data_IF_245652850157
#
_entry.id   IF_245652850157
#
_cell.length_a   1.000
_cell.length_b   1.000
_cell.length_c   1.000
_cell.angle_alpha   90.00
_cell.angle_beta   90.00
_cell.angle_gamma   90.00
#
_symmetry.space_group_name_H-M   'P 1'
#
loop_
_entity.id
_entity.type
_entity.pdbx_description
1 polymer ?
#
# COMPACT_ATOMS: atom_id res chain seq x y z
N UNK A 1 -6.95 -7.92 10.36
CA UNK A 1 -8.07 -6.33 10.48
C UNK A 1 -8.95 -6.45 9.81
N UNK A 2 -10.19 -5.95 10.62
CA UNK A 2 -11.31 -5.81 10.45
C UNK A 2 -11.79 -4.61 10.12
N UNK A 3 -12.27 -3.96 10.94
CA UNK A 3 -12.23 -2.43 10.63
C UNK A 3 -11.68 -1.27 10.51
N UNK A 4 -10.51 -1.26 10.85
CA UNK A 4 -9.70 -0.43 10.03
C UNK A 4 -9.69 -0.32 8.80
N UNK A 5 -9.41 -1.54 8.33
CA UNK A 5 -9.47 -2.27 6.72
C UNK A 5 -10.57 -1.53 6.25
N UNK A 6 -11.48 -1.74 6.48
CA UNK A 6 -13.23 -1.72 5.69
C UNK A 6 -13.38 -2.93 5.25
N UNK A 7 -13.01 -4.03 6.04
CA UNK A 7 -12.99 -5.47 5.99
C UNK A 7 -14.91 -5.21 5.68
N UNK A 8 -15.74 -6.07 4.38
CA UNK A 8 -16.82 -6.22 4.43
C UNK A 8 -16.99 -7.22 5.19
N UNK A 9 -18.33 -7.44 5.96
CA UNK A 9 -19.00 -8.28 7.11
C UNK A 9 -19.07 -9.73 6.68
N UNK A 10 -18.88 -10.28 7.38
CA UNK A 10 -18.84 -11.98 6.86
C UNK A 10 -20.09 -12.06 6.11
N UNK A 11 -21.84 -11.95 7.04
CA UNK A 11 -22.67 -11.82 5.81
C UNK A 11 -22.58 -11.41 4.56
N UNK A 12 -21.92 -10.43 4.56
CA UNK A 12 -21.88 -9.74 2.74
C UNK A 12 -20.22 -11.16 2.19
N UNK A 13 -19.86 -11.19 2.42
CA UNK A 13 -18.60 -12.68 2.50
C UNK A 13 -19.23 -13.79 1.99
N UNK A 14 -20.11 -13.74 3.13
CA UNK A 14 -20.59 -15.44 2.56
C UNK A 14 -22.02 -15.27 1.13
N UNK A 15 -22.66 -14.05 0.74
CA UNK A 15 -23.53 -13.84 -0.26
C UNK A 15 -22.50 -13.83 -1.30
N UNK A 16 -21.44 -12.90 -1.14
CA UNK A 16 -20.78 -12.27 -2.52
C UNK A 16 -19.23 -12.83 -1.88
N UNK A 17 -18.92 -13.80 -2.34
CA UNK A 17 -17.05 -14.53 -2.28
C UNK A 17 -16.50 -13.46 -2.45
N UNK A 18 -15.68 -12.84 -1.89
CA UNK A 18 -13.92 -12.20 -2.51
C UNK A 18 -13.19 -12.88 -1.95
N UNK A 19 -12.09 -13.18 -2.95
CA UNK A 19 -11.13 -13.53 -2.91
C UNK A 19 -9.50 -12.62 -2.43
N UNK A 20 -8.49 -12.97 -2.45
CA UNK A 20 -7.47 -11.83 -1.74
C UNK A 20 -8.01 -11.12 -0.45
N UNK A 21 -9.07 -12.37 0.69
CA UNK A 21 -9.06 -11.11 1.96
C UNK A 21 -8.81 -12.60 2.97
N UNK A 22 -8.38 -11.54 4.58
CA UNK A 22 -7.56 -12.44 5.14
C UNK A 22 -6.58 -13.99 5.01
N UNK A 23 -5.91 -13.66 3.82
CA UNK A 23 -5.16 -14.10 3.18
C UNK A 23 -3.45 -14.35 4.39
N UNK A 24 -3.32 -12.97 4.98
CA UNK A 24 -1.98 -13.27 5.93
C UNK A 24 -2.23 -12.63 7.36
N UNK A 25 -1.71 -12.86 8.18
CA UNK A 25 -1.70 -12.27 9.19
C UNK A 25 -1.07 -10.94 9.76
N UNK A 26 -1.48 -9.83 10.56
CA UNK A 26 -0.94 -8.55 11.03
C UNK A 26 0.36 -8.55 10.88
N UNK A 27 1.01 -9.70 11.10
CA UNK A 27 2.23 -10.04 11.54
C UNK A 27 3.54 -10.29 10.13
N UNK A 28 2.65 -10.36 9.35
CA UNK A 28 2.62 -11.01 7.88
C UNK A 28 3.14 -9.33 6.67
N UNK A 29 3.90 -9.92 5.77
CA UNK A 29 4.17 -8.22 4.53
C UNK A 29 3.92 -8.88 3.50
N UNK A 30 3.21 -8.52 2.47
CA UNK A 30 2.50 -8.27 1.58
C UNK A 30 3.33 -7.87 0.31
N UNK A 31 3.67 -7.84 -0.49
CA UNK A 31 4.64 -7.07 -1.92
C UNK A 31 3.46 -7.31 -2.57
N UNK A 32 4.08 -6.00 -3.69
CA UNK A 32 3.61 -5.68 -4.48
C UNK A 32 3.56 -7.38 -5.55
N UNK A 33 4.87 -8.08 -5.88
CA UNK A 33 4.93 -9.19 -6.40
C UNK A 33 4.13 -10.57 -6.45
N UNK A 34 4.02 -10.98 -4.87
CA UNK A 34 3.31 -11.50 -4.21
C UNK A 34 1.35 -11.11 -4.80
N UNK A 35 1.29 -9.86 -4.82
CA UNK A 35 -0.44 -9.55 -5.04
C UNK A 35 -0.40 -10.09 -6.70
N UNK A 36 0.65 -9.38 -7.19
CA UNK A 36 0.46 -9.41 -9.09
C UNK A 36 0.24 -11.14 -9.18
N UNK A 37 0.68 -12.38 -8.35
CA UNK A 37 1.01 -13.74 -8.61
C UNK A 37 -0.13 -14.04 -8.17
N UNK A 38 -0.87 -13.53 -6.90
CA UNK A 38 -2.15 -14.52 -6.68
C UNK A 38 -3.60 -13.67 -7.19
N UNK A 39 -2.99 -12.52 -7.44
CA UNK A 39 -4.65 -11.48 -8.65
C UNK A 39 -4.20 -12.48 -10.08
N UNK A 40 -3.51 -12.90 -10.70
CA UNK A 40 -3.43 -12.96 -11.98
C UNK A 40 -4.16 -14.85 -11.93
N UNK A 41 -3.78 -15.55 -10.46
CA UNK A 41 -4.25 -16.87 -10.09
C UNK A 41 -6.27 -16.99 -9.93
N UNK A 42 -6.33 -15.79 -9.35
CA UNK A 42 -7.58 -16.22 -9.57
C UNK A 42 -8.37 -15.25 -10.75
N UNK A 43 -7.50 -14.45 -11.40
CA UNK A 43 -8.34 -14.02 -12.77
C UNK A 43 -8.46 -15.68 -13.48
N UNK A 44 -7.09 -15.90 -13.19
CA UNK A 44 -7.27 -17.51 -14.47
C UNK A 44 -8.33 -18.53 -14.11
N UNK A 45 -8.59 -18.55 -12.62
CA UNK A 45 -9.52 -19.43 -11.64
C UNK A 45 -11.22 -19.02 -12.11
N UNK A 46 -11.41 -17.49 -12.40
CA UNK A 46 -12.61 -16.52 -12.95
C UNK A 46 -12.80 -17.43 -14.00
N UNK A 47 -12.10 -17.35 -15.18
CA UNK A 47 -12.24 -17.27 -16.35
C UNK A 47 -12.65 -18.93 -16.86
N UNK A 48 -11.70 -19.98 -15.85
CA UNK A 48 -12.03 -21.40 -16.17
C UNK A 48 -13.56 -21.96 -15.70
N UNK A 49 -14.07 -20.82 -14.63
CA UNK A 49 -15.45 -20.62 -14.68
C UNK A 49 -16.38 -20.14 -15.26
N UNK A 50 -15.61 -19.65 -16.05
CA UNK A 50 -16.56 -18.63 -16.93
C UNK A 50 -17.44 -17.40 -16.04
N UNK A 51 -16.66 -17.15 -14.97
CA UNK A 51 -17.06 -15.75 -14.32
C UNK A 51 -16.50 -14.37 -14.82
N UNK A 52 -16.62 -13.22 -14.65
CA UNK A 52 -15.53 -12.26 -15.09
C UNK A 52 -15.44 -11.39 -14.00
N UNK A 53 -13.80 -11.60 -13.67
CA UNK A 53 -13.59 -11.00 -12.49
C UNK A 53 -13.27 -9.61 -12.56
N UNK A 54 -13.71 -9.10 -11.35
CA UNK A 54 -14.11 -8.09 -11.03
C UNK A 54 -13.09 -7.61 -9.49
N UNK A 55 -11.64 -6.48 -10.00
CA UNK A 55 -10.74 -6.40 -8.53
C UNK A 55 -11.17 -5.33 -8.21
N UNK A 56 -11.56 -5.09 -6.89
CA UNK A 56 -12.04 -4.25 -5.99
C UNK A 56 -11.08 -3.65 -5.08
N UNK A 57 -10.73 -2.49 -5.19
CA UNK A 57 -9.77 -1.87 -3.97
C UNK A 57 -9.10 0.07 -4.42
N UNK A 58 -8.19 -0.10 -3.41
CA UNK A 58 -7.79 1.64 -3.21
C UNK A 58 -6.07 1.41 -3.15
N UNK A 59 -5.39 0.44 -3.28
CA UNK A 59 -4.00 0.50 -3.21
C UNK A 59 -3.61 0.09 -4.69
N UNK A 60 -3.26 2.17 -5.49
CA UNK A 60 -3.15 2.52 -6.43
C UNK A 60 -2.15 1.63 -7.24
N UNK A 61 -0.93 1.89 -6.31
CA UNK A 61 0.37 0.67 -6.98
C UNK A 61 -0.20 -0.53 -7.10
N UNK A 62 -0.57 -1.20 -6.70
CA UNK A 62 -0.91 -2.87 -7.00
C UNK A 62 -1.71 -2.72 -8.56
N UNK A 63 -2.62 -2.05 -8.85
CA UNK A 63 -3.66 -1.83 -10.01
C UNK A 63 -2.34 -1.24 -11.07
N UNK A 64 -1.89 -0.17 -10.43
CA UNK A 64 -0.84 0.38 -11.82
C UNK A 64 0.14 -0.69 -12.56
N UNK A 65 0.52 -1.66 -11.76
CA UNK A 65 1.68 -2.85 -11.61
C UNK A 65 1.16 -3.74 -12.43
N UNK A 66 -0.57 -4.08 -12.03
CA UNK A 66 -0.98 -5.22 -12.70
C UNK A 66 -1.13 -4.41 -14.05
N UNK A 67 -1.31 -3.71 -14.70
CA UNK A 67 -1.72 -3.44 -15.91
C UNK A 67 -0.32 -3.03 -16.74
N UNK A 68 0.35 -2.10 -16.27
CA UNK A 68 1.67 -1.57 -16.51
C UNK A 68 3.14 -2.57 -16.63
N UNK A 69 3.00 -3.80 -15.99
CA UNK A 69 4.07 -4.57 -15.42
C UNK A 69 5.06 -4.36 -14.49
N UNK A 70 5.43 -5.26 -13.68
CA UNK A 70 6.49 -5.14 -12.85
C UNK A 70 8.16 -5.26 -13.22
N UNK A 71 9.09 -4.50 -12.72
CA UNK A 71 10.25 -4.68 -13.21
C UNK A 71 10.53 -5.82 -11.82
N UNK A 72 10.83 -7.05 -11.51
CA UNK A 72 11.08 -8.05 -11.26
C UNK A 72 12.45 -7.74 -10.32
N UNK A 73 12.61 -7.21 -8.84
CA UNK A 73 13.94 -6.74 -8.59
C UNK A 73 14.70 -8.71 -7.40
N UNK A 74 15.67 -8.90 -7.64
CA UNK A 74 16.06 -9.40 -6.82
C UNK A 74 15.61 -9.33 -5.29
N UNK A 75 15.47 -10.48 -4.73
CA UNK A 75 15.30 -10.54 -2.71
C UNK A 75 16.80 -9.94 -2.48
N UNK A 76 15.93 -9.18 -0.85
CA UNK A 76 16.92 -8.62 -0.49
C UNK A 76 17.33 -9.61 1.18
N UNK A 77 18.29 -9.47 1.37
CA UNK A 77 18.58 -10.36 2.82
C UNK A 77 17.77 -9.42 3.89
N UNK A 78 17.64 -10.38 4.89
CA UNK A 78 17.26 -9.59 5.80
C UNK A 78 18.16 -8.33 6.80
N UNK A 79 19.06 -9.33 6.18
CA UNK A 79 20.66 -8.51 7.17
C UNK A 79 21.28 -7.88 6.79
N UNK A 80 20.80 -7.21 5.45
CA UNK A 80 20.95 -5.68 4.37
C UNK A 80 20.21 -5.24 4.81
N UNK A 81 18.88 -5.12 4.77
CA UNK A 81 17.89 -4.28 5.52
C UNK A 81 18.42 -3.95 7.01
N UNK A 82 18.39 -4.51 7.81
CA UNK A 82 18.66 -4.28 9.06
C UNK A 82 20.05 -3.33 9.15
N UNK A 83 21.10 -3.32 8.14
CA UNK A 83 22.04 -2.93 8.36
C UNK A 83 21.61 -1.47 7.70
N UNK A 84 21.21 -1.21 6.61
CA UNK A 84 20.80 0.01 6.09
C UNK A 84 19.52 0.64 6.90
N UNK A 85 18.66 0.24 7.40
CA UNK A 85 17.82 0.38 8.65
C UNK A 85 19.20 1.48 9.56
N UNK A 86 20.12 0.68 10.15
CA UNK A 86 20.90 1.07 11.21
C UNK A 86 21.65 2.48 10.94
N UNK A 87 21.94 2.41 9.29
CA UNK A 87 23.16 3.36 8.88
C UNK A 87 21.90 4.99 8.45
N UNK A 88 21.10 4.69 8.45
CA UNK A 88 19.99 5.74 7.88
C UNK A 88 19.29 6.06 9.39
N UNK A 89 19.75 5.56 10.79
CA UNK A 89 19.14 6.03 11.83
C UNK A 89 20.46 6.53 12.68
N UNK A 90 21.92 6.50 11.86
CA UNK A 90 23.09 6.94 12.67
C UNK A 90 23.83 8.42 11.52
N UNK A 91 22.98 8.32 10.56
CA UNK A 91 23.56 8.69 9.62
C UNK A 91 22.23 10.27 8.80
N UNK A 92 21.37 9.80 9.16
CA UNK A 92 20.14 10.52 8.95
C UNK A 92 19.90 10.59 7.54
N UNK A 93 18.56 11.05 6.97
CA UNK A 93 18.30 11.07 5.57
C UNK A 93 18.91 11.24 4.22
N UNK A 94 19.48 12.83 4.38
CA UNK A 94 20.31 13.71 3.77
C UNK A 94 21.58 13.04 3.39
N UNK A 95 22.42 12.36 4.50
CA UNK A 95 23.68 11.83 4.36
C UNK A 95 23.60 10.63 3.39
N UNK A 96 22.52 9.62 3.46
CA UNK A 96 22.02 8.37 2.95
C UNK A 96 21.67 8.56 1.47
N UNK A 97 20.83 10.09 1.14
CA UNK A 97 20.77 10.36 -0.26
C UNK A 97 21.75 10.49 -1.13
N UNK A 98 22.82 11.48 -0.59
CA UNK A 98 24.71 11.71 -1.06
C UNK A 98 25.00 10.50 -1.20
N UNK A 99 24.86 9.64 -0.33
CA UNK A 99 25.67 7.98 -0.56
C UNK A 99 24.61 7.09 -1.33
N UNK A 100 23.49 7.17 -2.36
CA UNK A 100 22.80 7.10 -3.57
C UNK A 100 23.33 7.54 -4.30
N UNK A 101 23.44 8.48 -4.22
CA UNK A 101 24.17 9.77 -5.57
C UNK A 101 25.28 8.91 -5.74
N UNK A 102 26.25 8.81 -5.22
CA UNK A 102 27.40 8.14 -5.33
C UNK A 102 27.35 6.47 -6.11
N UNK A 103 26.27 5.79 -5.77
CA UNK A 103 26.17 4.83 -5.94
C UNK A 103 25.33 4.54 -6.96
N UNK A 104 24.12 5.05 -7.17
CA UNK A 104 23.08 5.25 -8.13
C UNK A 104 22.59 6.71 -8.41
N UNK A 105 23.07 7.68 -9.10
CA UNK A 105 23.37 8.85 -9.68
C UNK A 105 21.66 9.07 -10.25
N UNK A 106 21.43 7.84 -10.98
CA UNK A 106 20.12 8.04 -11.91
C UNK A 106 19.00 7.77 -10.62
N UNK A 107 19.08 7.43 -9.99
CA UNK A 107 17.93 6.83 -8.92
C UNK A 107 18.12 8.04 -8.09
N UNK A 108 19.05 8.73 -7.59
CA UNK A 108 19.23 10.34 -7.21
C UNK A 108 18.49 11.57 -7.27
N UNK A 109 18.87 11.43 -9.01
CA UNK A 109 18.08 12.28 -9.41
C UNK A 109 16.19 12.37 -9.10
N UNK A 110 16.13 11.08 -9.31
CA UNK A 110 14.61 10.93 -9.80
C UNK A 110 13.81 9.93 -8.11
N UNK A 111 14.55 10.37 -6.86
CA UNK A 111 14.42 10.18 -5.60
C UNK A 111 14.18 11.64 -4.77
N UNK A 112 13.17 11.87 -4.49
CA UNK A 112 13.06 13.06 -3.23
C UNK A 112 14.27 12.78 -2.68
N UNK A 113 15.10 13.68 -2.10
CA UNK A 113 16.02 13.49 -0.79
C UNK A 113 15.42 13.08 0.69
N UNK A 114 14.21 13.17 0.53
CA UNK A 114 13.82 13.08 1.91
C UNK A 114 12.20 11.87 2.05
N UNK A 115 12.90 10.85 0.96
CA UNK A 115 11.34 9.99 0.22
C UNK A 115 12.66 8.75 1.09
N UNK A 116 13.15 8.50 2.28
CA UNK A 116 13.57 7.47 2.83
C UNK A 116 13.00 5.96 2.57
N UNK A 117 12.33 5.78 2.45
CA UNK A 117 11.46 4.77 1.91
C UNK A 117 12.54 4.21 0.29
N UNK A 118 12.35 4.82 -0.50
CA UNK A 118 12.47 4.96 -1.76
C UNK A 118 14.49 4.96 -1.75
N UNK A 119 14.55 5.88 -0.92
CA UNK A 119 16.26 5.28 -0.85
C UNK A 119 16.94 4.29 -0.31
N UNK A 120 15.91 3.84 1.16
CA UNK A 120 16.25 2.65 1.52
C UNK A 120 16.21 1.66 0.08
N UNK A 121 15.23 1.33 -0.43
CA UNK A 121 15.33 0.63 -1.23
C UNK A 121 16.71 0.24 -2.55
N UNK A 122 16.98 1.29 -2.73
CA UNK A 122 17.62 1.71 -3.30
C UNK A 122 19.22 1.44 -3.09
N UNK A 123 19.28 1.73 -2.27
CA UNK A 123 20.83 0.92 -1.62
C UNK A 123 20.86 0.30 -1.16
N UNK A 124 19.55 -0.79 -0.67
CA UNK A 124 19.19 -2.38 -0.23
C UNK A 124 19.72 -3.50 -1.69
N UNK A 125 18.79 -2.66 -3.27
CA UNK A 125 19.32 -3.75 -3.94
C UNK A 125 20.87 -3.30 -4.37
N UNK A 126 21.24 -1.86 -4.67
CA UNK A 126 22.86 -2.24 -4.94
C UNK A 126 23.21 -2.80 -3.47
N UNK A 127 23.42 -3.01 -2.41
CA UNK A 127 24.38 -3.95 -1.60
C UNK A 127 23.95 -5.16 -1.92
N UNK A 128 22.52 -5.58 -2.22
CA UNK A 128 22.52 -7.20 -2.38
C UNK A 128 22.99 -7.44 -3.75
N UNK A 129 22.94 -7.09 -4.59
CA UNK A 129 23.24 -7.14 -6.36
C UNK A 129 24.54 -6.56 -6.79
N UNK A 130 25.28 -5.78 -6.13
CA UNK A 130 26.37 -4.99 -6.96
C UNK A 130 25.84 -3.78 -8.30
N UNK A 131 24.82 -3.94 -8.31
CA UNK A 131 23.86 -3.28 -9.19
C UNK A 131 22.79 -2.46 -8.99
N UNK A 132 23.25 -1.39 -9.52
CA UNK A 132 22.42 0.38 -9.39
C UNK A 132 20.49 -0.82 -9.75
N UNK A 133 19.47 0.28 -8.62
CA UNK A 133 18.12 0.51 -9.10
C UNK A 133 17.98 0.92 -10.70
N UNK A 134 18.63 1.70 -10.88
CA UNK A 134 18.20 2.49 -11.80
C UNK A 134 18.75 1.43 -13.66
N UNK A 135 19.58 0.54 -13.01
CA UNK A 135 19.48 -0.27 -14.44
C UNK A 135 18.63 -1.30 -14.13
N UNK A 136 18.89 -2.25 -12.99
CA UNK A 136 17.95 -2.83 -12.81
C UNK A 136 16.21 -2.24 -13.61
N UNK A 137 15.72 -1.41 -13.35
CA UNK A 137 14.73 -0.53 -13.44
C UNK A 137 14.47 -0.45 -15.01
N UNK A 138 15.85 0.04 -16.15
CA UNK A 138 15.82 0.02 -17.39
C UNK A 138 16.28 -1.32 -18.27
N UNK A 139 17.01 -2.02 -17.49
CA UNK A 139 17.39 -3.46 -18.32
C UNK A 139 16.10 -4.67 -18.34
N UNK A 140 15.12 -4.49 -17.04
CA UNK A 140 14.35 -5.23 -17.55
C UNK A 140 13.16 -4.56 -17.76
N UNK A 141 12.62 -5.50 -18.88
CA UNK A 141 11.44 -5.11 -19.26
C UNK A 141 10.17 -5.30 -18.47
N UNK A 142 9.47 -4.52 -18.45
CA UNK A 142 7.95 -4.40 -17.45
C UNK A 142 7.01 -5.90 -18.24
N UNK A 143 7.41 -6.54 -17.46
CA UNK A 143 6.53 -7.79 -17.77
C UNK A 143 4.86 -7.84 -17.41
N UNK A 144 4.00 -7.55 -18.66
CA UNK A 144 2.92 -7.27 -18.38
C UNK A 144 2.29 -8.98 -18.38
N UNK A 145 1.56 -9.32 -17.56
CA UNK A 145 1.25 -11.01 -17.54
C UNK A 145 0.00 -11.37 -18.47
N UNK A 146 0.42 -12.44 -19.67
CA UNK A 146 -0.01 -12.70 -21.06
C UNK A 146 -1.68 -12.57 -20.46
N UNK A 147 -2.37 -12.98 -19.17
CA UNK A 147 -3.60 -12.75 -19.26
C UNK A 147 -4.05 -11.32 -18.93
N UNK A 148 -3.43 -10.50 -18.59
CA UNK A 148 -3.85 -9.64 -18.48
C UNK A 148 -3.61 -8.42 -20.35
N UNK A 149 -2.66 -8.76 -20.84
CA UNK A 149 -2.32 -8.02 -22.12
C UNK A 149 -3.41 -8.77 -23.45
N UNK A 150 -4.06 -9.73 -23.23
CA UNK A 150 -5.09 -10.41 -23.72
C UNK A 150 -6.44 -10.70 -23.31
N UNK A 151 -6.76 -9.53 -21.99
CA UNK A 151 -8.00 -9.53 -22.01
C UNK A 151 -7.93 -7.92 -22.10
N UNK A 152 -9.93 -8.07 -22.70
CA UNK A 152 -10.17 -6.52 -22.41
C UNK A 152 -11.01 -6.18 -21.30
N UNK A 153 -9.92 -5.15 -20.08
CA UNK A 153 -9.49 -5.01 -19.65
C UNK A 153 -10.35 -3.42 -19.71
N UNK A 154 -11.19 -3.25 -18.69
CA UNK A 154 -12.03 -2.31 -18.16
C UNK A 154 -11.64 -1.14 -17.04
N UNK A 155 -11.38 -0.17 -16.87
CA UNK A 155 -10.81 0.25 -16.27
C UNK A 155 -11.85 1.65 -15.72
N UNK A 156 -12.41 1.27 -14.24
CA UNK A 156 -13.20 2.26 -13.59
C UNK A 156 -12.86 3.06 -12.51
N UNK A 157 -12.62 4.19 -12.31
CA UNK A 157 -12.34 5.16 -11.08
C UNK A 157 -14.03 5.93 -10.37
N UNK A 158 -14.43 5.57 -9.11
CA UNK A 158 -14.93 5.81 -8.90
C UNK A 158 -14.62 7.11 -7.73
N UNK A 159 -15.10 8.61 -8.27
CA UNK A 159 -14.52 9.66 -7.57
C UNK A 159 -15.90 10.64 -7.05
N UNK A 160 -15.76 11.64 -5.89
CA UNK A 160 -16.74 12.05 -5.78
C UNK A 160 -16.73 13.36 -6.33
N UNK A 161 -18.43 13.56 -6.66
CA UNK A 161 -18.71 14.75 -7.14
C UNK A 161 -18.43 15.89 -6.28
N UNK A 162 -18.71 15.84 -5.34
CA UNK A 162 -18.60 17.07 -4.33
C UNK A 162 -17.42 17.24 -3.03
N UNK A 163 -16.00 17.45 -3.43
CA UNK A 163 -14.93 17.60 -2.30
C UNK A 163 -15.24 17.76 -0.58
N UNK A 164 -16.50 18.43 -0.37
CA UNK A 164 -16.69 18.77 1.23
C UNK A 164 -17.52 18.07 1.73
N UNK A 165 -18.91 17.52 0.52
CA UNK A 165 -19.60 15.91 0.82
C UNK A 165 -18.63 14.90 1.42
N UNK A 166 -17.15 14.58 0.51
CA UNK A 166 -17.22 13.77 0.60
C UNK A 166 -15.72 13.48 1.94
N UNK A 167 -15.61 14.76 2.36
CA UNK A 167 -14.62 14.94 3.68
C UNK A 167 -15.41 14.44 5.01
N UNK A 168 -17.05 14.96 4.82
CA UNK A 168 -17.98 14.83 5.38
C UNK A 168 -17.84 12.96 6.04
N UNK A 169 -18.32 12.18 4.79
CA UNK A 169 -18.77 11.04 4.51
C UNK A 169 -17.09 10.09 5.13
N UNK A 170 -15.76 10.73 4.63
CA UNK A 170 -14.47 10.38 5.49
C UNK A 170 -14.63 10.69 7.23
N UNK A 171 -15.13 11.90 7.56
CA UNK A 171 -15.20 12.01 8.82
C UNK A 171 -16.23 11.03 9.38
N UNK A 172 -17.58 11.15 9.56
CA UNK A 172 -18.34 9.94 9.89
C UNK A 172 -17.96 8.72 10.03
N UNK A 173 -17.18 8.03 8.84
CA UNK A 173 -16.88 6.65 9.04
C UNK A 173 -15.77 6.57 9.70
N UNK A 174 -15.03 7.46 9.79
CA UNK A 174 -13.60 7.25 10.91
C UNK A 174 -14.14 7.03 12.18
N UNK A 175 -15.11 7.88 12.39
CA UNK A 175 -15.89 8.33 13.52
C UNK A 175 -16.57 6.82 14.13
N UNK A 176 -17.19 6.17 12.99
CA UNK A 176 -17.90 5.11 12.64
C UNK A 176 -16.86 3.81 13.73
N UNK A 177 -15.78 4.02 12.52
CA UNK A 177 -14.90 3.02 13.17
C UNK A 177 -14.65 3.09 14.66
N UNK A 178 -14.08 4.06 14.85
CA UNK A 178 -13.80 4.35 16.37
C UNK A 178 -15.28 3.73 17.25
N UNK A 179 -16.29 4.09 17.01
CA UNK A 179 -17.45 3.55 17.43
C UNK A 179 -17.63 2.07 17.70
N UNK A 180 -17.48 1.73 16.85
CA UNK A 180 -17.23 -0.05 16.16
C UNK A 180 -15.79 -0.60 16.65
N UNK A 181 -15.41 -0.27 17.90
CA UNK A 181 -13.84 -1.00 18.22
C UNK A 181 -12.76 -1.27 17.38
N UNK A 182 -12.48 -0.24 16.88
CA UNK A 182 -10.86 0.16 15.92
C UNK A 182 -10.12 0.14 16.80
N UNK A 183 -10.37 1.16 18.53
CA UNK A 183 -9.09 0.81 19.46
C UNK A 183 -8.92 -0.78 19.77
N UNK A 184 -10.46 -0.97 20.03
CA UNK A 184 -9.69 -2.63 20.68
C UNK A 184 -9.19 -3.60 19.81
N UNK A 185 -9.31 -3.33 18.70
CA UNK A 185 -8.90 -4.26 17.56
C UNK A 185 -7.33 -3.58 17.37
N UNK A 186 -6.77 -2.90 17.41
CA UNK A 186 -5.69 -2.33 17.63
C UNK A 186 -4.83 -2.82 18.83
N UNK A 187 -5.15 -2.78 19.97
CA UNK A 187 -4.68 -2.94 21.10
C UNK A 187 -4.95 -4.80 21.61
N UNK A 188 -6.09 -5.65 20.64
CA UNK A 188 -5.75 -7.08 20.51
C UNK A 188 -4.54 -7.45 19.69
N UNK A 189 -4.51 -6.59 18.37
CA UNK A 189 -3.62 -6.79 17.79
C UNK A 189 -2.12 -6.90 18.44
N UNK A 190 -2.05 -5.54 18.53
CA UNK A 190 -0.67 -5.12 19.51
C UNK A 190 -0.18 -6.41 20.45
N UNK A 191 -1.46 -6.91 21.57
CA UNK A 191 -0.61 -7.84 22.25
C UNK A 191 -0.54 -9.15 21.65
N UNK A 192 -0.58 -9.38 20.00
CA UNK A 192 0.13 -10.60 19.84
C UNK A 192 1.43 -10.56 19.63
N UNK A 193 2.13 -12.33 19.96
CA UNK A 193 3.57 -12.13 20.16
C UNK A 193 4.16 -11.60 18.49
N UNK A 194 5.37 -10.55 18.50
CA UNK A 194 5.81 -10.40 17.47
C UNK A 194 5.47 -8.76 16.97
N UNK A 195 4.42 -8.24 17.41
CA UNK A 195 3.54 -7.10 16.80
C UNK A 195 4.25 -6.36 17.58
N UNK A 196 4.45 -4.87 16.83
CA UNK A 196 4.97 -3.94 17.40
C UNK A 196 3.88 -2.70 16.53
N UNK A 197 4.33 -1.06 17.45
CA UNK A 197 3.60 -0.12 16.27
C UNK A 197 4.27 0.36 14.92
N UNK A 198 5.24 -0.50 14.65
CA UNK A 198 6.54 -0.69 13.98
C UNK A 198 5.92 -1.35 12.74
N UNK A 199 5.17 -2.29 13.25
CA UNK A 199 4.71 -3.45 12.09
C UNK A 199 4.17 -2.74 10.63
N UNK A 200 4.13 -3.58 9.80
CA UNK A 200 3.84 -2.95 8.73
C UNK A 200 2.80 -2.69 8.52
N UNK A 201 1.54 -3.67 8.91
CA UNK A 201 0.27 -3.28 9.35
C UNK A 201 -0.04 -2.61 10.15
N UNK A 202 0.06 -2.28 11.05
CA UNK A 202 -0.02 -0.74 11.97
C UNK A 202 0.22 0.61 11.57
N UNK A 203 1.36 0.84 10.41
CA UNK A 203 1.57 1.64 9.84
C UNK A 203 0.32 2.39 8.62
N UNK A 204 -0.87 1.64 8.47
CA UNK A 204 -1.57 2.01 8.08
C UNK A 204 -2.49 3.03 8.78
N UNK A 205 -3.10 4.08 7.79
CA UNK A 205 -4.07 4.97 8.09
C UNK A 205 -5.10 4.09 8.94
N UNK A 206 -5.42 5.08 10.12
CA UNK A 206 -6.32 4.53 10.95
C UNK A 206 -5.57 3.75 11.92
N UNK A 207 -4.80 2.77 11.76
CA UNK A 207 -4.46 2.16 12.64
C UNK A 207 -2.50 2.48 13.35
N UNK A 208 -2.43 3.44 12.69
CA UNK A 208 -1.17 4.04 13.13
C UNK A 208 -1.43 5.13 14.30
N UNK A 209 -3.15 5.83 14.12
CA UNK A 209 -3.08 7.09 14.75
C UNK A 209 -3.26 6.34 16.01
N UNK A 210 -4.60 5.11 16.04
CA UNK A 210 -4.44 4.49 17.60
C UNK A 210 -3.18 3.75 18.00
N UNK A 211 -2.23 3.38 17.45
CA UNK A 211 -0.83 3.44 18.13
C UNK A 211 -0.09 4.08 18.55
N UNK A 212 -0.29 5.72 18.15
CA UNK A 212 0.24 6.67 18.96
C UNK A 212 -0.73 7.13 19.79
N UNK A 213 -2.31 7.23 19.94
CA UNK A 213 -2.78 7.03 21.23
C UNK A 213 -2.93 6.43 22.13
N UNK A 214 -2.78 5.00 21.81
CA UNK A 214 -2.07 3.96 22.88
C UNK A 214 -0.86 4.67 23.34
N UNK A 215 0.12 4.62 23.19
CA UNK A 215 1.22 4.94 23.34
C UNK A 215 0.48 6.51 23.96
N UNK A 216 0.12 7.31 24.23
CA UNK A 216 0.27 8.68 25.21
C UNK A 216 0.60 9.81 24.29
N UNK A 217 0.69 9.92 22.88
CA UNK A 217 0.99 10.78 22.10
C UNK A 217 0.38 11.88 22.05
N UNK A 218 -0.92 12.05 22.34
CA UNK A 218 -1.97 12.63 22.24
C UNK A 218 -3.88 12.80 22.41
N UNK A 219 -4.46 12.66 22.82
CA UNK A 219 -5.97 12.74 23.29
C UNK A 219 -6.68 12.18 22.04
N UNK A 220 -7.74 11.29 22.62
CA UNK A 220 -8.94 10.40 21.72
C UNK A 220 -9.44 12.12 20.94
N UNK A 221 -9.58 13.05 21.00
CA UNK A 221 -10.28 13.30 19.98
C UNK A 221 -8.99 13.96 19.04
N UNK A 222 -7.88 14.22 19.44
CA UNK A 222 -6.70 14.60 18.13
C UNK A 222 -6.54 13.50 17.78
N UNK A 223 -6.50 12.52 18.18
CA UNK A 223 -6.14 10.98 17.70
C UNK A 223 -7.23 10.99 16.10
N UNK A 224 -8.94 10.86 16.73
CA UNK A 224 -9.39 10.96 16.05
C UNK A 224 -9.52 12.11 14.37
N UNK A 225 -9.37 13.32 14.72
CA UNK A 225 -8.94 14.32 13.84
C UNK A 225 -7.50 14.24 12.98
N UNK A 226 -6.39 13.70 13.30
CA UNK A 226 -5.34 12.85 12.90
C UNK A 226 -5.72 11.68 11.96
N UNK A 227 -6.60 11.20 12.49
CA UNK A 227 -7.06 10.07 11.39
C UNK A 227 -8.40 9.91 10.31
N UNK A 228 -9.16 11.56 10.33
CA UNK A 228 -9.98 11.59 9.47
C UNK A 228 -8.67 12.51 8.25
N UNK A 229 -7.95 13.21 8.66
CA UNK A 229 -6.69 13.95 8.07
C UNK A 229 -6.05 13.16 7.25
N UNK A 230 -5.68 12.34 8.04
CA UNK A 230 -4.68 11.39 7.22
C UNK A 230 -5.41 10.49 6.27
N UNK A 231 -6.76 10.22 6.64
CA UNK A 231 -7.70 9.78 5.33
C UNK A 231 -8.22 10.61 4.25
N UNK A 232 -8.53 11.49 4.95
CA UNK A 232 -8.48 12.86 3.40
C UNK A 232 -6.93 12.73 2.19
N UNK A 233 -5.66 12.81 3.31
CA UNK A 233 -5.06 12.75 2.50
C UNK A 233 -4.35 11.75 1.53
N UNK A 234 -4.99 10.63 2.10
CA UNK A 234 -4.52 9.21 1.34
C UNK A 234 -5.82 9.20 0.04
N UNK A 235 -7.10 9.84 0.15
CA UNK A 235 -8.74 10.06 -0.57
C UNK A 235 -7.22 10.78 -1.27
N UNK A 236 -6.46 11.94 -1.48
CA UNK A 236 -5.85 12.79 -2.63
C UNK A 236 -5.01 12.12 -3.19
N UNK A 237 -3.96 11.44 -2.22
CA UNK A 237 -3.00 10.51 -3.63
C UNK A 237 -3.95 9.66 -4.27
N UNK A 238 -5.06 8.74 -3.98
CA UNK A 238 -5.50 7.87 -5.15
C UNK A 238 -5.74 8.82 -6.15
N UNK A 239 -6.65 9.83 -5.69
CA UNK A 239 -7.51 10.40 -6.89
C UNK A 239 -6.37 11.48 -7.99
N UNK A 240 -4.94 11.51 -7.18
CA UNK A 240 -3.63 12.12 -7.53
C UNK A 240 -3.09 10.80 -8.95
N UNK A 241 -2.95 9.68 -8.80
CA UNK A 241 -2.66 8.39 -9.23
C UNK A 241 -3.68 8.39 -9.98
N UNK A 242 -4.71 8.20 -10.00
CA UNK A 242 -6.18 8.07 -10.86
C UNK A 242 -6.34 8.96 -12.15
N UNK A 243 -6.19 10.00 -12.07
CA UNK A 243 -5.67 11.28 -13.17
C UNK A 243 -4.35 11.26 -14.34
N UNK A 244 -3.77 10.11 -13.91
CA UNK A 244 -2.37 10.24 -14.41
C UNK A 244 -2.26 8.44 -15.56
N UNK A 245 -3.68 7.98 -14.76
CA UNK A 245 -3.78 6.65 -15.56
C UNK A 245 -4.85 7.32 -17.12
N UNK A 246 -3.84 6.04 -17.57
CA UNK A 246 -4.45 6.29 -19.17
C UNK A 246 -5.69 5.62 -19.60
N UNK A 247 -7.07 5.58 -20.55
CA UNK A 247 -8.20 4.69 -20.54
C UNK A 247 -8.80 4.61 -19.31
N UNK A 248 -8.81 5.61 -18.25
CA UNK A 248 -10.24 5.17 -16.98
C UNK A 248 -11.27 5.99 -17.37
N UNK A 249 -12.27 5.45 -16.69
CA UNK A 249 -13.40 5.33 -17.02
C UNK A 249 -13.89 6.20 -15.65
N UNK A 250 -14.57 7.23 -15.61
CA UNK A 250 -14.71 7.87 -14.21
C UNK A 250 -16.08 8.18 -14.04
N UNK A 251 -16.89 7.00 -12.93
CA UNK A 251 -18.25 6.97 -12.46
C UNK A 251 -18.09 8.17 -11.08
N UNK A 252 -19.00 9.05 -11.29
CA UNK A 252 -19.65 9.73 -10.10
C UNK A 252 -20.09 9.31 -8.89
N UNK A 253 -19.97 9.32 -7.79
CA UNK A 253 -20.98 8.86 -6.40
C UNK A 253 -21.35 9.95 -6.19
N UNK A 254 -22.48 10.06 -6.10
CA UNK A 254 -23.31 11.18 -5.95
C UNK A 254 -23.47 10.75 -4.35
#
# INVERSE_FOLDING_TARGET
>A
MNIGSGKPSSKVLEKYPHELIDILKPDESYSTSQFQDDVIDSIRNAFQTKRIPLLVGGTMMYFHHLVNGISRLPPVDSQIRLRVKKEFEERGVHEMHRYLEKIDKNSSLKIHQNDTQRIKRAIEVFLATGKELSKWQSENKKEINEVISESNLIQIAIKPQDKDIHREIIAKRFKGMIHNGLIEEVEGILGRKGMSPNSQSMKSVGYRQVCEYLAGDYSLDDMIDRGINSTRQLAKRQMTWMRSWDNIIFLENN
#
